data_IF_282423839948
#
_entry.id   IF_282423839948
#
_cell.length_a   1.000
_cell.length_b   1.000
_cell.length_c   1.000
_cell.angle_alpha   90.00
_cell.angle_beta   90.00
_cell.angle_gamma   90.00
#
_symmetry.space_group_name_H-M   'P 1'
#
loop_
_entity.id
_entity.type
_entity.pdbx_description
1 polymer ?
#
# COMPACT_ATOMS: atom_id res chain seq x y z
N UNK A 1 22.51 18.76 8.58
CA UNK A 1 21.01 17.58 8.41
C UNK A 1 19.75 18.07 8.32
N UNK A 2 19.10 18.60 8.99
CA UNK A 2 18.01 19.91 8.80
C UNK A 2 17.53 19.78 7.65
N UNK A 3 18.16 20.57 6.68
CA UNK A 3 18.46 21.12 5.73
C UNK A 3 18.40 20.14 4.67
N UNK A 4 18.71 19.16 4.75
CA UNK A 4 18.61 17.89 4.23
C UNK A 4 17.37 17.30 4.09
N UNK A 5 16.54 17.24 5.01
CA UNK A 5 15.76 16.25 5.20
C UNK A 5 14.84 17.31 5.33
N UNK A 6 14.44 18.50 5.70
CA UNK A 6 13.52 19.10 4.78
C UNK A 6 13.82 19.47 2.88
N UNK A 7 14.77 19.05 2.41
CA UNK A 7 14.67 18.86 0.53
C UNK A 7 14.48 17.77 0.24
N UNK A 8 14.26 16.62 1.46
CA UNK A 8 13.71 15.25 1.30
C UNK A 8 11.60 15.57 1.46
N UNK A 9 11.50 16.54 2.04
CA UNK A 9 9.85 16.57 2.53
C UNK A 9 9.51 16.24 3.51
N UNK A 10 10.76 15.77 4.67
CA UNK A 10 10.52 15.24 6.06
C UNK A 10 10.67 16.95 6.92
N UNK A 11 9.10 17.10 7.17
CA UNK A 11 8.99 17.79 7.79
C UNK A 11 8.75 17.35 9.45
N UNK A 12 8.58 18.33 10.79
CA UNK A 12 8.56 18.06 12.04
C UNK A 12 7.36 16.95 12.33
N UNK A 13 6.08 17.36 11.03
CA UNK A 13 4.73 16.82 11.54
C UNK A 13 4.88 15.26 10.73
N UNK A 14 6.05 15.03 9.46
CA UNK A 14 6.38 13.61 8.75
C UNK A 14 6.17 12.33 9.62
N UNK A 15 5.83 11.40 9.73
CA UNK A 15 6.07 10.30 10.21
C UNK A 15 7.23 9.23 9.83
N UNK A 16 8.36 9.27 10.00
CA UNK A 16 9.02 8.42 9.46
C UNK A 16 9.28 6.90 9.83
N UNK A 17 9.03 5.85 8.59
CA UNK A 17 9.05 4.82 8.89
C UNK A 17 10.56 3.95 8.46
N UNK A 18 11.63 3.69 9.58
CA UNK A 18 12.65 3.07 9.01
C UNK A 18 12.63 2.19 8.69
N UNK A 19 13.61 1.63 7.60
CA UNK A 19 13.39 0.63 7.01
C UNK A 19 14.67 -0.02 6.57
N UNK A 20 15.63 -1.26 7.70
CA UNK A 20 16.98 -1.56 7.19
C UNK A 20 16.77 -2.71 6.17
N UNK A 21 17.99 -2.41 5.62
CA UNK A 21 18.52 -3.42 4.65
C UNK A 21 18.96 -4.95 6.12
N UNK A 22 20.59 -5.40 5.68
CA UNK A 22 20.75 -6.30 6.43
C UNK A 22 21.10 -6.03 7.77
N UNK A 23 21.40 -4.83 8.11
CA UNK A 23 21.47 -5.04 9.53
C UNK A 23 20.79 -3.55 10.10
N UNK A 24 20.32 -3.87 11.70
CA UNK A 24 19.65 -3.57 12.58
C UNK A 24 20.21 -2.22 13.34
N UNK A 25 21.42 -2.41 13.07
CA UNK A 25 22.20 -0.86 14.15
C UNK A 25 22.13 -0.10 12.89
N UNK A 26 21.92 0.01 11.85
CA UNK A 26 22.17 1.11 10.58
C UNK A 26 20.43 1.75 11.29
N UNK A 27 19.28 1.36 11.68
CA UNK A 27 18.45 2.26 11.62
C UNK A 27 17.96 2.69 13.35
N UNK A 28 19.50 2.14 14.61
CA UNK A 28 19.40 2.43 15.58
C UNK A 28 20.13 3.94 15.38
N UNK A 29 21.13 4.19 14.21
CA UNK A 29 21.60 5.09 13.90
C UNK A 29 21.04 6.15 13.30
N UNK A 30 19.62 5.97 12.26
CA UNK A 30 19.20 7.02 11.72
C UNK A 30 18.26 7.13 12.70
N UNK A 31 17.28 6.82 13.81
CA UNK A 31 16.63 6.98 15.08
C UNK A 31 17.43 7.98 15.92
N UNK A 32 18.45 7.89 16.04
CA UNK A 32 18.97 8.46 17.12
C UNK A 32 19.55 9.66 16.40
N UNK A 33 19.92 10.03 15.18
CA UNK A 33 19.64 11.21 14.39
C UNK A 33 18.54 11.96 14.01
N UNK A 34 17.40 11.44 14.24
CA UNK A 34 16.05 11.93 14.21
C UNK A 34 15.44 12.55 15.14
N UNK A 35 15.68 11.73 16.66
CA UNK A 35 15.82 12.01 18.00
C UNK A 35 16.79 13.56 18.11
N UNK A 36 17.94 13.40 17.75
CA UNK A 36 18.60 14.88 17.69
C UNK A 36 18.44 15.43 17.24
N UNK A 37 17.86 15.76 15.87
CA UNK A 37 16.61 17.03 15.18
C UNK A 37 15.68 17.27 16.11
N UNK A 38 15.20 16.82 17.19
CA UNK A 38 14.28 17.02 17.71
C UNK A 38 12.76 16.70 16.82
N UNK A 39 13.23 14.89 16.24
CA UNK A 39 12.05 14.23 15.26
C UNK A 39 11.71 12.97 15.82
N UNK A 40 10.62 12.94 16.89
CA UNK A 40 10.09 12.29 17.51
C UNK A 40 9.16 10.86 16.69
N UNK A 41 8.66 11.37 15.83
CA UNK A 41 7.74 10.79 14.84
C UNK A 41 8.53 9.48 14.09
N UNK A 42 8.80 8.40 14.64
CA UNK A 42 8.95 7.32 13.57
C UNK A 42 8.60 5.94 14.47
N UNK A 43 8.94 5.09 13.05
CA UNK A 43 8.80 3.87 13.54
C UNK A 43 9.61 3.13 12.91
N UNK A 44 9.84 1.85 13.38
CA UNK A 44 11.14 1.02 12.63
C UNK A 44 10.15 -0.41 12.09
N UNK A 45 10.94 -0.73 11.30
CA UNK A 45 9.88 -2.09 10.29
C UNK A 45 10.46 -3.38 10.77
N UNK A 46 9.59 -3.74 11.66
CA UNK A 46 10.24 -5.07 12.50
C UNK A 46 10.23 -6.16 11.29
N UNK A 47 11.60 -6.99 11.26
CA UNK A 47 12.55 -7.59 9.82
C UNK A 47 12.95 -7.09 8.87
N UNK A 48 12.61 -6.03 8.69
CA UNK A 48 13.11 -5.03 7.38
C UNK A 48 12.56 -5.14 6.28
N UNK A 49 13.97 -4.90 5.33
CA UNK A 49 13.53 -5.19 4.09
C UNK A 49 13.72 -6.69 3.63
N UNK A 50 14.49 -7.72 4.25
CA UNK A 50 14.50 -8.72 4.13
C UNK A 50 13.12 -9.62 4.32
N UNK A 51 12.52 -9.53 5.16
CA UNK A 51 11.39 -10.01 6.20
C UNK A 51 9.73 -9.33 4.86
N UNK A 52 10.32 -8.25 4.53
CA UNK A 52 8.99 -7.45 3.57
C UNK A 52 9.04 -8.26 2.24
N UNK A 53 10.34 -8.45 1.93
CA UNK A 53 10.93 -9.69 0.41
C UNK A 53 10.06 -10.63 0.22
N UNK A 54 10.41 -11.48 1.85
CA UNK A 54 10.04 -12.58 2.31
C UNK A 54 8.48 -13.18 2.17
N UNK A 55 7.97 -11.90 2.45
CA UNK A 55 6.64 -12.07 2.63
C UNK A 55 5.42 -12.43 1.37
N UNK A 56 5.91 -12.21 0.39
CA UNK A 56 5.51 -12.57 -1.14
C UNK A 56 3.96 -12.94 -1.11
N UNK A 57 3.24 -11.81 -0.81
CA UNK A 57 1.40 -12.32 0.01
C UNK A 57 0.32 -12.33 -0.71
N UNK A 58 0.16 -13.68 -1.09
CA UNK A 58 -1.00 -14.48 -2.03
C UNK A 58 -2.66 -13.94 -2.00
N UNK A 59 -3.17 -14.71 -2.90
CA UNK A 59 -4.29 -14.11 -2.77
C UNK A 59 -5.48 -14.58 -1.80
N UNK A 60 -4.88 -15.91 -1.40
CA UNK A 60 -5.40 -16.20 0.10
C UNK A 60 -6.08 -14.91 1.62
N UNK A 61 -5.68 -14.16 1.63
CA UNK A 61 -5.90 -13.03 2.14
C UNK A 61 -7.30 -11.98 1.85
N UNK A 62 -7.32 -12.46 0.59
CA UNK A 62 -8.71 -11.46 0.05
C UNK A 62 -9.78 -12.57 0.18
N UNK A 63 -9.47 -13.84 0.01
CA UNK A 63 -10.50 -14.96 0.25
C UNK A 63 -11.38 -15.42 1.34
N UNK A 64 -10.04 -14.98 2.46
CA UNK A 64 -10.60 -15.02 3.79
C UNK A 64 -10.06 -16.31 4.34
N UNK A 65 -9.37 -17.17 2.89
CA UNK A 65 -9.02 -18.74 3.40
C UNK A 65 -7.33 -18.22 4.97
N UNK A 66 -7.24 -17.44 5.18
CA UNK A 66 -6.42 -16.63 6.14
C UNK A 66 -6.73 -15.00 6.42
N UNK A 67 -6.53 -14.91 7.83
CA UNK A 67 -6.93 -13.64 8.31
C UNK A 67 -5.49 -13.44 9.66
N UNK A 68 -4.84 -12.34 9.86
CA UNK A 68 -4.01 -11.77 10.96
C UNK A 68 -4.59 -10.89 11.07
N UNK A 69 -6.18 -10.27 10.16
CA UNK A 69 -6.87 -9.15 11.01
C UNK A 69 -8.41 -9.93 11.94
N UNK A 70 -9.07 -8.89 12.45
CA UNK A 70 -10.28 -9.21 13.56
C UNK A 70 -10.98 -9.78 13.01
N UNK A 71 -11.84 -9.94 11.42
CA UNK A 71 -12.42 -10.65 10.85
C UNK A 71 -11.97 -10.75 9.38
N UNK A 72 -11.97 -12.45 8.77
CA UNK A 72 -11.78 -13.23 7.53
C UNK A 72 -12.84 -12.19 6.49
N UNK A 73 -12.40 -12.12 5.30
CA UNK A 73 -12.99 -11.65 4.15
C UNK A 73 -12.90 -10.34 3.66
N UNK A 74 -14.01 -9.70 2.23
CA UNK A 74 -13.34 -8.35 1.94
C UNK A 74 -14.96 -7.63 2.18
N UNK A 75 -14.62 -6.49 1.43
CA UNK A 75 -15.44 -5.35 1.14
C UNK A 75 -16.36 -5.90 0.93
N UNK A 76 -18.33 -6.05 0.54
CA UNK A 76 -18.62 -6.29 -0.26
C UNK A 76 -18.74 -5.71 -1.27
N UNK A 77 -18.98 -6.25 -2.66
CA UNK A 77 -18.69 -5.65 -3.58
C UNK A 77 -17.54 -5.21 -4.49
N UNK A 78 -16.25 -5.32 -3.37
CA UNK A 78 -15.24 -5.25 -3.78
C UNK A 78 -14.54 -6.32 -5.18
N UNK A 79 -14.08 -5.66 -5.76
CA UNK A 79 -13.28 -6.33 -6.95
C UNK A 79 -11.97 -6.38 -6.52
N UNK A 80 -11.14 -7.94 -6.67
CA UNK A 80 -9.88 -7.96 -6.52
C UNK A 80 -8.93 -7.43 -7.32
N UNK A 81 -7.82 -6.42 -7.24
CA UNK A 81 -7.22 -6.30 -7.82
C UNK A 81 -5.52 -6.24 -7.42
N UNK A 82 -4.91 -7.36 -7.19
CA UNK A 82 -3.52 -6.88 -6.37
C UNK A 82 -2.61 -6.45 -7.08
N UNK A 83 -1.79 -5.27 -6.45
CA UNK A 83 -1.01 -4.51 -6.71
C UNK A 83 -0.04 -5.04 -7.86
N UNK A 84 0.91 -6.03 -7.57
CA UNK A 84 1.49 -6.80 -8.01
C UNK A 84 1.24 -7.09 -10.13
N UNK A 85 0.18 -7.15 -9.76
CA UNK A 85 -0.84 -7.54 -11.17
C UNK A 85 -0.45 -6.29 -11.98
N UNK A 86 0.06 -4.98 -11.57
CA UNK A 86 0.18 -3.78 -12.19
C UNK A 86 1.78 -3.99 -12.28
N UNK A 87 3.11 -4.53 -11.86
CA UNK A 87 3.55 -4.42 -12.45
C UNK A 87 4.26 -5.31 -13.10
N UNK A 88 5.60 -5.23 -14.10
CA UNK A 88 6.57 -5.85 -14.69
C UNK A 88 7.91 -6.14 -14.00
N UNK A 89 8.42 -7.28 -14.34
CA UNK A 89 9.65 -7.86 -14.04
C UNK A 89 10.24 -7.21 -15.51
N UNK A 90 11.25 -6.24 -15.18
CA UNK A 90 12.28 -6.23 -15.89
C UNK A 90 14.08 -6.42 -15.89
N UNK A 91 14.80 -6.30 -17.08
CA UNK A 91 15.96 -6.26 -16.86
C UNK A 91 16.62 -5.50 -15.35
N UNK A 92 16.10 -4.12 -15.81
CA UNK A 92 16.46 -3.06 -14.78
C UNK A 92 15.86 -3.23 -13.41
N UNK A 93 14.82 -4.44 -13.29
CA UNK A 93 14.25 -4.23 -12.01
C UNK A 93 12.85 -4.46 -12.04
N UNK A 94 11.82 -3.72 -11.09
CA UNK A 94 10.40 -3.68 -10.81
C UNK A 94 10.03 -2.36 -11.53
N UNK A 95 8.85 -2.29 -13.02
CA UNK A 95 8.62 -1.16 -13.06
C UNK A 95 6.87 -1.30 -13.44
N UNK A 96 6.12 -0.35 -13.06
CA UNK A 96 4.61 -0.71 -13.62
C UNK A 96 4.83 -1.37 -15.04
N UNK A 97 3.77 -1.84 -15.52
CA UNK A 97 3.58 -2.41 -16.75
C UNK A 97 2.88 -1.26 -17.89
N UNK A 98 3.25 -1.31 -19.37
CA UNK A 98 3.19 -0.31 -20.26
C UNK A 98 1.37 0.42 -20.04
N UNK A 99 1.28 1.71 -20.23
CA UNK A 99 0.09 2.34 -19.99
C UNK A 99 -1.45 2.18 -20.60
N UNK A 100 -0.83 1.42 -21.75
CA UNK A 100 -1.56 0.17 -22.52
C UNK A 100 -2.18 -0.62 -21.92
N UNK A 101 -1.47 -2.12 -21.57
CA UNK A 101 -1.68 -2.92 -20.77
C UNK A 101 -2.63 -2.71 -19.65
N UNK A 102 -2.08 -1.57 -18.52
CA UNK A 102 -2.78 -1.14 -17.27
C UNK A 102 -4.44 -0.58 -17.70
N UNK A 103 -4.22 0.60 -19.06
CA UNK A 103 -5.21 0.39 -19.52
C UNK A 103 -6.61 -0.27 -19.50
N UNK A 104 -6.17 -1.40 -20.29
CA UNK A 104 -6.55 -2.09 -20.96
C UNK A 104 -7.50 -3.82 -19.97
N UNK A 105 -6.56 -3.25 -18.68
CA UNK A 105 -6.70 -4.14 -17.24
C UNK A 105 -7.65 -3.73 -16.66
N UNK A 106 -7.62 -2.07 -16.78
CA UNK A 106 -8.58 -1.11 -15.49
C UNK A 106 -9.63 -0.89 -16.66
N UNK A 107 -10.05 -0.93 -17.60
CA UNK A 107 -11.12 -0.96 -18.67
C UNK A 107 -11.85 -2.15 -17.98
N UNK A 108 -11.36 -3.26 -18.32
CA UNK A 108 -12.01 -4.49 -17.93
C UNK A 108 -12.78 -4.73 -16.97
N UNK A 109 -12.10 -4.05 -15.60
CA UNK A 109 -12.32 -4.37 -14.53
C UNK A 109 -13.24 -3.26 -13.93
N UNK A 110 -13.05 -1.92 -14.69
CA UNK A 110 -13.75 -0.50 -13.69
C UNK A 110 -14.91 -0.67 -15.12
N UNK A 111 -14.63 -0.36 -16.71
CA UNK A 111 -15.62 -0.21 -17.17
C UNK A 111 -15.40 1.78 -17.58
N UNK A 112 -16.55 2.36 -16.83
CA UNK A 112 -16.60 3.18 -16.62
C UNK A 112 -15.79 4.18 -15.95
N UNK A 113 -14.70 4.70 -16.60
CA UNK A 113 -13.88 5.90 -16.03
C UNK A 113 -14.48 7.29 -14.96
N UNK A 114 -15.73 7.27 -15.58
CA UNK A 114 -15.92 8.53 -14.62
C UNK A 114 -16.96 7.89 -13.23
N UNK A 115 -17.38 6.49 -13.40
CA UNK A 115 -17.46 5.73 -11.88
C UNK A 115 -16.93 6.07 -10.87
N UNK A 116 -17.74 6.29 -9.95
CA UNK A 116 -17.19 6.70 -8.19
C UNK A 116 -16.34 5.44 -7.85
N UNK A 117 -14.67 5.56 -7.78
CA UNK A 117 -13.95 4.11 -7.12
C UNK A 117 -13.55 4.66 -5.84
N UNK A 118 -13.75 3.69 -5.02
CA UNK A 118 -12.83 3.39 -3.66
C UNK A 118 -12.02 2.66 -3.84
N UNK A 119 -10.39 2.58 -3.48
CA UNK A 119 -9.60 1.85 -3.69
C UNK A 119 -8.93 1.59 -2.13
N UNK A 120 -8.53 0.71 -1.48
CA UNK A 120 -8.32 0.03 -0.21
C UNK A 120 -7.24 -1.14 -0.54
N UNK A 121 -6.58 -1.34 1.11
CA UNK A 121 -5.99 -2.38 0.94
C UNK A 121 -6.06 -3.10 1.79
N UNK A 122 -5.08 -3.97 3.13
CA UNK A 122 -5.09 -3.30 4.75
C UNK A 122 -4.78 -2.60 5.54
N UNK A 123 -3.67 -1.62 5.15
CA UNK A 123 -3.60 -0.41 6.01
C UNK A 123 -3.32 0.86 4.96
N UNK A 124 -3.94 0.88 3.50
CA UNK A 124 -4.24 1.93 2.65
C UNK A 124 -2.25 2.25 1.78
N UNK A 125 -1.37 1.46 2.17
CA UNK A 125 0.01 1.54 1.45
C UNK A 125 -0.31 1.08 0.11
N UNK A 126 -0.55 -0.17 -0.24
CA UNK A 126 -0.49 -0.79 -1.54
C UNK A 126 -2.01 -0.11 -2.65
N UNK A 127 -2.40 0.39 -1.56
CA UNK A 127 -3.78 0.81 -2.81
C UNK A 127 -3.59 2.10 -3.02
N UNK A 128 -2.16 2.98 -2.81
CA UNK A 128 -1.65 4.09 -3.14
C UNK A 128 -1.45 4.06 -4.15
N UNK A 129 -0.32 2.97 -4.80
CA UNK A 129 -0.10 2.34 -6.16
C UNK A 129 -1.58 2.25 -7.00
N UNK A 130 -2.20 2.01 -7.02
CA UNK A 130 -3.56 1.60 -7.43
C UNK A 130 -4.17 2.58 -7.71
N UNK A 131 -3.74 3.76 -6.96
CA UNK A 131 -4.45 5.48 -6.80
C UNK A 131 -4.16 6.07 -7.85
N UNK A 132 -2.67 5.60 -7.73
CA UNK A 132 -1.77 6.36 -8.63
C UNK A 132 -1.97 6.36 -9.88
N UNK A 133 -2.40 4.94 -10.43
CA UNK A 133 -2.05 4.35 -12.01
C UNK A 133 -3.79 4.90 -12.39
N UNK A 134 -4.39 4.61 -11.37
CA UNK A 134 -5.87 4.94 -12.45
C UNK A 134 -5.87 6.96 -12.20
N UNK A 135 -5.64 7.65 -11.07
CA UNK A 135 -5.98 8.67 -10.94
C UNK A 135 -5.00 9.84 -11.92
N UNK A 136 -3.48 9.86 -11.60
CA UNK A 136 -2.69 10.41 -12.73
C UNK A 136 -2.06 9.53 -14.17
N UNK A 137 -2.24 8.22 -14.01
CA UNK A 137 -1.57 7.71 -15.24
C UNK A 137 -2.81 7.52 -16.15
N UNK A 138 -4.19 7.15 -15.67
CA UNK A 138 -4.98 6.66 -16.53
C UNK A 138 -6.04 7.73 -16.73
N UNK A 139 -5.85 8.78 -15.62
CA UNK A 139 -7.22 10.19 -15.86
C UNK A 139 -8.73 9.72 -15.19
N UNK A 140 -8.35 8.68 -14.68
CA UNK A 140 -9.89 8.68 -13.52
C UNK A 140 -10.17 9.37 -13.04
N UNK A 141 -11.68 10.15 -13.33
CA UNK A 141 -11.64 10.91 -12.20
C UNK A 141 -11.94 10.64 -11.22
N UNK A 142 -12.61 10.34 -10.40
CA UNK A 142 -13.22 10.32 -9.11
C UNK A 142 -13.48 9.07 -7.90
N UNK A 143 -11.77 9.06 -8.04
CA UNK A 143 -11.34 7.76 -7.64
C UNK A 143 -10.82 8.55 -5.87
N UNK A 144 -11.12 7.38 -4.72
CA UNK A 144 -11.09 7.90 -3.52
C UNK A 144 -9.98 6.41 -3.01
N UNK A 145 -8.88 7.22 -2.49
CA UNK A 145 -8.46 6.52 -1.50
C UNK A 145 -8.91 6.18 0.22
N UNK A 146 -9.38 4.66 0.43
CA UNK A 146 -9.88 4.76 1.81
C UNK A 146 -8.55 4.21 2.63
N UNK A 147 -7.69 4.91 3.13
CA UNK A 147 -6.74 4.56 3.98
C UNK A 147 -6.46 3.51 5.19
N UNK A 148 -7.93 3.75 5.93
CA UNK A 148 -8.13 2.93 6.99
C UNK A 148 -8.09 1.17 6.50
N UNK A 149 -8.51 0.90 5.00
CA UNK A 149 -8.35 -0.10 4.34
C UNK A 149 -9.22 -1.48 5.54
N UNK A 150 -8.82 -2.51 5.38
CA UNK A 150 -9.31 -3.97 5.59
C UNK A 150 -9.26 -3.83 7.29
N UNK A 151 -7.71 -3.47 8.05
CA UNK A 151 -7.56 -3.71 9.35
C UNK A 151 -8.75 -2.61 9.96
N UNK A 152 -9.22 -1.26 9.59
CA UNK A 152 -10.12 -0.39 10.17
C UNK A 152 -11.92 -1.60 10.16
N UNK A 153 -11.83 -1.92 8.60
CA UNK A 153 -13.00 -2.88 8.31
C UNK A 153 -13.04 -3.50 9.41
N UNK A 154 -12.67 -4.51 9.24
CA UNK A 154 -12.39 -5.80 9.84
C UNK A 154 -12.79 -5.73 11.31
N UNK A 155 -12.17 -4.62 11.82
CA UNK A 155 -12.12 -4.24 13.55
C UNK A 155 -13.93 -3.88 13.71
N UNK A 156 -14.78 -3.28 12.82
CA UNK A 156 -15.85 -2.71 13.36
C UNK A 156 -17.06 -4.40 13.12
N UNK A 157 -17.89 -4.31 14.31
CA UNK A 157 -18.33 -5.79 13.83
C UNK A 157 -19.86 -5.18 13.20
N UNK A 158 -20.33 -4.39 12.94
CA UNK A 158 -21.72 -3.75 12.58
C UNK A 158 -20.74 -3.42 10.97
N UNK A 159 -19.84 -3.75 10.47
CA UNK A 159 -19.91 -3.78 9.06
C UNK A 159 -19.95 -4.87 8.46
N UNK A 160 -20.52 -4.96 6.85
CA UNK A 160 -20.46 -6.66 6.43
C UNK A 160 -19.62 -7.14 5.76
N UNK A 161 -19.58 -8.09 4.96
CA UNK A 161 -18.37 -9.16 4.81
C UNK A 161 -19.23 -10.10 4.09
N UNK A 162 -18.51 -9.67 2.88
CA UNK A 162 -18.46 -10.77 1.40
C UNK A 162 -16.71 -11.74 1.95
N UNK A 163 -17.36 -13.24 1.61
CA UNK A 163 -15.96 -14.05 1.27
C UNK A 163 -15.88 -14.32 0.11
N UNK A 164 -15.09 -15.58 -0.67
CA UNK A 164 -14.88 -15.93 -1.30
C UNK A 164 -14.43 -15.14 -2.72
N UNK A 165 -14.46 -15.13 -3.82
CA UNK A 165 -13.74 -14.74 -5.23
C UNK A 165 -14.54 -14.34 -5.89
N UNK A 166 -14.34 -13.20 -6.24
CA UNK A 166 -14.81 -12.24 -7.06
C UNK A 166 -13.98 -11.41 -8.39
#
# INVERSE_FOLDING_TARGET
MARQFGAMGIVPETHVVIVHGDKLHDETLVAIALERLGHTRYSILDGGWARWKAENRPADFYTGARSDEARAGHIPGARNRPFSSDLASGTVGVSLKPLTDLAEAYEKLVGDRHARLIVHCRTGHQASQTWFVLRRLLGYENVAWYDGGWTEWAARTEFPIETGVK
#
